data_IF_599503816548
#
_entry.id   IF_599503816548
#
_cell.length_a   1.000
_cell.length_b   1.000
_cell.length_c   1.000
_cell.angle_alpha   90.00
_cell.angle_beta   90.00
_cell.angle_gamma   90.00
#
_symmetry.space_group_name_H-M   'P 1'
#
loop_
_entity.id
_entity.type
_entity.pdbx_description
1 polymer ?
#
# COMPACT_ATOMS: atom_id res chain seq x y z
N UNK A 1 16.47 -3.39 -16.97
CA UNK A 1 16.25 -1.74 -17.02
C UNK A 1 16.70 -1.76 -15.30
N UNK A 2 17.31 -0.78 -15.11
CA UNK A 2 17.31 0.37 -14.18
C UNK A 2 16.40 0.58 -13.36
N UNK A 3 15.23 0.06 -12.29
CA UNK A 3 14.48 1.15 -11.73
C UNK A 3 14.99 2.14 -10.93
N UNK A 4 15.28 3.32 -11.36
CA UNK A 4 16.04 4.48 -10.40
C UNK A 4 14.62 4.35 -8.81
N UNK A 5 14.95 3.66 -7.85
CA UNK A 5 13.97 4.01 -6.97
C UNK A 5 14.86 5.21 -6.35
N UNK A 6 13.35 5.92 -6.06
CA UNK A 6 13.89 7.49 -5.87
C UNK A 6 14.24 7.38 -4.39
N UNK A 7 15.78 7.39 -4.38
CA UNK A 7 16.60 7.96 -3.09
C UNK A 7 15.74 8.62 -2.26
N UNK A 8 15.66 8.63 -1.40
CA UNK A 8 15.07 9.68 0.20
C UNK A 8 16.46 9.42 0.67
N UNK A 9 16.85 10.93 1.11
CA UNK A 9 17.61 11.07 2.82
C UNK A 9 17.35 10.83 3.41
N UNK A 10 17.85 10.32 4.36
CA UNK A 10 17.62 9.99 6.18
C UNK A 10 16.68 11.15 6.50
N UNK A 11 17.09 12.55 6.34
CA UNK A 11 16.54 13.67 6.81
C UNK A 11 15.41 13.91 6.10
N UNK A 12 14.76 13.62 5.20
CA UNK A 12 13.19 13.50 4.50
C UNK A 12 12.74 12.35 5.08
N UNK A 13 13.32 11.27 4.87
CA UNK A 13 12.76 9.95 5.41
C UNK A 13 12.60 9.72 7.18
N UNK A 14 12.75 11.08 8.09
CA UNK A 14 12.56 11.27 9.31
C UNK A 14 11.69 12.18 9.14
N UNK A 15 11.11 13.22 8.52
CA UNK A 15 10.96 13.95 8.53
C UNK A 15 9.10 13.63 7.90
N UNK A 16 9.22 12.97 6.90
CA UNK A 16 8.38 12.12 6.59
C UNK A 16 7.26 11.28 8.03
N UNK A 17 8.31 10.18 8.40
CA UNK A 17 7.79 9.33 9.49
C UNK A 17 7.28 10.31 10.79
N UNK A 18 7.62 11.49 10.67
CA UNK A 18 7.08 12.26 12.05
C UNK A 18 5.51 13.10 11.83
N UNK A 19 5.22 12.78 10.60
CA UNK A 19 3.84 13.45 9.81
C UNK A 19 2.81 12.31 10.29
N UNK A 20 1.52 12.64 10.57
CA UNK A 20 0.80 11.55 10.57
C UNK A 20 -0.17 11.45 9.35
N UNK A 21 -1.09 10.46 8.87
CA UNK A 21 -1.38 10.70 7.65
C UNK A 21 -2.23 11.44 7.16
N UNK A 22 -3.42 12.23 7.96
CA UNK A 22 -3.99 13.34 7.58
C UNK A 22 -3.08 14.22 7.26
N UNK A 23 -2.18 14.90 7.77
CA UNK A 23 -1.05 15.92 7.89
C UNK A 23 -0.40 15.69 6.40
N UNK A 24 -0.39 14.53 5.86
CA UNK A 24 0.74 13.75 4.69
C UNK A 24 -1.00 14.41 3.46
N UNK A 25 -1.92 13.75 4.01
CA UNK A 25 -3.05 13.75 2.89
C UNK A 25 -3.15 15.39 2.48
N UNK A 26 -3.29 16.33 3.36
CA UNK A 26 -3.64 17.74 3.48
C UNK A 26 -2.18 18.42 2.64
N UNK A 27 -1.03 18.22 2.77
CA UNK A 27 0.39 18.16 2.07
C UNK A 27 0.09 17.98 0.95
N UNK A 28 -0.41 16.93 0.46
CA UNK A 28 -0.64 16.44 -1.20
C UNK A 28 -1.63 17.11 -1.62
N UNK A 29 -2.51 17.62 -1.25
CA UNK A 29 -3.35 18.73 -1.71
C UNK A 29 -3.38 20.10 -1.91
N UNK A 30 -2.10 20.28 -1.33
CA UNK A 30 -1.79 21.52 -1.53
C UNK A 30 -0.13 21.88 -2.74
N UNK A 31 0.54 20.13 -2.02
CA UNK A 31 1.42 20.58 -3.58
C UNK A 31 0.66 19.94 -5.01
N UNK A 32 -0.16 19.33 -4.91
CA UNK A 32 -1.28 18.82 -6.38
C UNK A 32 -2.58 19.51 -5.77
N UNK A 33 -2.80 20.44 -6.31
CA UNK A 33 -4.44 20.67 -6.01
C UNK A 33 -5.60 20.12 -6.83
N UNK A 34 -4.94 19.37 -7.63
CA UNK A 34 -5.83 18.54 -8.22
C UNK A 34 -6.19 16.95 -7.92
N UNK A 35 -5.40 16.88 -6.90
CA UNK A 35 -5.87 15.67 -5.85
C UNK A 35 -6.68 15.93 -4.68
N UNK A 36 -7.58 17.41 -4.97
CA UNK A 36 -8.64 17.70 -3.83
C UNK A 36 -9.74 16.74 -4.13
N UNK A 37 -10.13 16.12 -3.19
CA UNK A 37 -10.92 15.10 -2.75
C UNK A 37 -10.54 13.69 -3.65
N UNK A 38 -9.65 13.34 -3.42
CA UNK A 38 -9.11 12.29 -4.23
C UNK A 38 -8.10 11.72 -3.46
N UNK A 39 -7.46 10.17 -3.89
CA UNK A 39 -6.58 9.53 -3.01
C UNK A 39 -6.64 9.61 -1.83
N UNK A 40 -7.69 9.32 -1.08
CA UNK A 40 -7.51 8.72 0.04
C UNK A 40 -8.88 7.41 0.17
N UNK A 41 -8.48 6.44 1.49
CA UNK A 41 -9.91 5.71 1.21
C UNK A 41 -10.66 6.14 2.24
N UNK A 42 -12.04 5.78 2.15
CA UNK A 42 -13.55 6.27 2.48
C UNK A 42 -13.84 5.09 3.68
N UNK A 43 -12.97 4.41 3.89
CA UNK A 43 -13.56 3.29 4.95
C UNK A 43 -11.79 3.48 5.84
N UNK A 44 -12.13 4.07 7.34
CA UNK A 44 -10.96 3.84 8.38
C UNK A 44 -10.12 2.39 7.98
N UNK A 45 -8.55 2.89 7.84
CA UNK A 45 -8.06 1.29 8.07
C UNK A 45 -8.19 0.88 9.78
N UNK A 46 -8.18 0.06 10.26
CA UNK A 46 -8.40 -0.90 11.52
C UNK A 46 -6.94 -1.16 11.74
N UNK A 47 -6.30 -0.47 12.78
CA UNK A 47 -4.58 -1.38 13.52
C UNK A 47 -4.84 -2.17 14.24
N UNK A 48 -4.35 -3.28 13.95
CA UNK A 48 -4.41 -4.68 14.56
C UNK A 48 -3.16 -4.60 15.44
N UNK A 49 -2.26 -3.87 15.50
CA UNK A 49 -1.06 -3.59 16.59
C UNK A 49 -0.72 -2.25 17.05
N UNK A 50 -1.70 -1.37 17.45
CA UNK A 50 -2.11 -0.56 17.87
C UNK A 50 -0.23 0.17 19.01
N UNK A 51 0.06 -0.69 19.43
CA UNK A 51 1.22 -0.56 20.35
C UNK A 51 2.28 -0.38 19.34
N UNK A 52 2.58 -0.77 18.45
CA UNK A 52 3.42 -0.15 17.49
C UNK A 52 3.68 0.95 16.69
N UNK A 53 4.76 1.51 16.34
CA UNK A 53 5.06 2.84 15.93
C UNK A 53 4.28 2.93 14.60
N UNK A 54 4.08 4.15 13.99
CA UNK A 54 3.72 4.35 12.80
C UNK A 54 4.68 3.96 11.46
N UNK A 55 4.62 3.34 10.40
CA UNK A 55 5.20 3.00 9.67
C UNK A 55 5.69 3.73 8.70
N UNK A 56 6.78 3.89 8.05
CA UNK A 56 6.63 4.40 6.15
C UNK A 56 7.44 3.63 5.18
N UNK A 57 7.14 3.22 4.23
CA UNK A 57 7.78 2.59 3.40
C UNK A 57 7.15 2.74 1.95
N UNK A 58 7.63 2.09 0.92
CA UNK A 58 7.39 2.11 -0.52
C UNK A 58 6.45 1.44 -0.23
N UNK A 59 5.52 2.27 -1.38
CA UNK A 59 3.84 1.05 -1.57
C UNK A 59 4.47 0.16 -2.82
N UNK A 60 3.81 -1.07 -2.39
CA UNK A 60 3.77 -2.41 -3.19
C UNK A 60 2.61 -2.78 -3.42
N UNK A 61 1.85 -2.48 -4.43
CA UNK A 61 -0.09 -3.00 -4.89
C UNK A 61 -0.17 -4.08 -5.44
N UNK A 62 -1.30 -4.25 -4.56
CA UNK A 62 -1.70 -5.75 -5.42
C UNK A 62 -3.20 -5.77 -5.10
N UNK A 63 -3.95 -6.07 -6.30
CA UNK A 63 -5.23 -6.35 -6.51
C UNK A 63 -5.74 -7.94 -6.25
N UNK A 64 -6.80 -8.15 -5.27
CA UNK A 64 -7.35 -9.63 -5.06
C UNK A 64 -8.69 -9.63 -5.49
N UNK A 65 -9.27 -10.61 -6.24
CA UNK A 65 -10.64 -10.85 -6.58
C UNK A 65 -11.02 -12.30 -5.99
N UNK A 66 -12.14 -12.70 -5.51
CA UNK A 66 -12.45 -14.26 -5.03
C UNK A 66 -13.49 -14.67 -4.98
N UNK A 67 -14.41 -13.43 -5.33
CA UNK A 67 -15.86 -13.53 -4.90
C UNK A 67 -16.04 -15.04 -6.10
N UNK A 68 -15.50 -14.67 -7.27
CA UNK A 68 -16.04 -15.62 -8.52
C UNK A 68 -14.87 -16.39 -8.62
N UNK A 69 -15.21 -17.88 -9.50
CA UNK A 69 -14.08 -18.43 -10.13
C UNK A 69 -13.07 -17.88 -10.82
N UNK A 70 -12.16 -18.06 -10.78
CA UNK A 70 -11.05 -16.85 -11.61
C UNK A 70 -11.49 -17.60 -13.22
N UNK A 71 -10.74 -16.97 -14.09
CA UNK A 71 -10.70 -17.58 -15.68
C UNK A 71 -9.11 -18.09 -16.00
N UNK A 72 -8.13 -18.25 -15.07
CA UNK A 72 -6.89 -18.88 -14.90
C UNK A 72 -6.68 -18.98 -13.65
N UNK A 73 -5.95 -19.86 -13.42
CA UNK A 73 -5.54 -20.38 -11.88
C UNK A 73 -4.31 -19.13 -11.55
N UNK A 74 -4.84 -19.07 -10.45
CA UNK A 74 -3.75 -18.39 -9.33
C UNK A 74 -2.60 -18.30 -9.41
N UNK A 75 -1.79 -17.24 -9.68
CA UNK A 75 -0.16 -17.83 -9.26
C UNK A 75 0.45 -17.27 -8.22
N UNK A 76 0.62 -18.09 -7.23
CA UNK A 76 1.29 -17.55 -6.08
C UNK A 76 2.67 -17.27 -5.85
N UNK A 77 3.05 -18.08 -6.78
CA UNK A 77 4.99 -17.83 -6.92
C UNK A 77 4.99 -16.11 -7.21
N UNK A 78 4.60 -15.80 -8.36
CA UNK A 78 4.09 -14.83 -8.96
C UNK A 78 4.49 -13.87 -8.06
N UNK A 79 3.30 -13.64 -6.98
CA UNK A 79 2.85 -12.92 -6.13
C UNK A 79 3.56 -12.61 -4.85
N UNK A 80 4.68 -14.05 -4.64
CA UNK A 80 5.85 -14.49 -3.64
C UNK A 80 6.79 -13.78 -3.78
N UNK A 81 6.98 -13.97 -5.24
CA UNK A 81 8.47 -13.34 -5.97
C UNK A 81 7.98 -11.59 -6.47
N UNK A 82 7.23 -11.51 -6.79
CA UNK A 82 6.93 -9.75 -6.87
C UNK A 82 7.20 -8.99 -5.52
N UNK A 83 6.59 -9.80 -4.26
CA UNK A 83 6.69 -9.21 -2.82
C UNK A 83 8.20 -9.17 -2.43
N UNK A 84 9.39 -10.51 -2.79
CA UNK A 84 10.13 -10.53 -2.61
C UNK A 84 11.43 -10.05 -3.14
N UNK A 85 11.63 -10.02 -4.51
CA UNK A 85 12.49 -9.19 -5.45
C UNK A 85 12.67 -8.27 -5.62
N UNK A 86 11.37 -7.49 -5.63
CA UNK A 86 10.76 -6.01 -6.30
C UNK A 86 11.23 -4.79 -5.46
N UNK A 87 11.76 -3.96 -6.06
CA UNK A 87 11.68 -2.43 -5.35
C UNK A 87 12.59 -1.93 -4.42
N UNK A 88 12.31 -0.73 -3.84
CA UNK A 88 12.76 0.39 -2.69
C UNK A 88 12.62 -0.49 -1.48
N UNK A 89 13.67 -0.42 -0.27
CA UNK A 89 12.89 -0.71 0.57
C UNK A 89 12.77 0.31 1.85
N UNK A 90 12.60 0.30 2.66
CA UNK A 90 11.12 -0.88 3.43
C UNK A 90 10.03 -0.67 2.45
N UNK A 91 9.26 -1.34 2.50
CA UNK A 91 8.11 -1.68 1.50
C UNK A 91 7.34 -1.92 2.26
N UNK A 92 5.53 -1.60 2.21
CA UNK A 92 4.68 -1.48 2.41
C UNK A 92 3.51 -2.21 1.00
N UNK A 93 3.07 -3.43 1.85
CA UNK A 93 2.26 -4.31 0.37
C UNK A 93 0.73 -4.24 1.14
N UNK A 94 0.17 -3.62 0.14
CA UNK A 94 -0.94 -2.90 0.28
C UNK A 94 -1.84 -3.48 -0.90
N UNK A 95 -3.05 -4.59 -0.25
CA UNK A 95 -3.87 -5.43 -1.34
C UNK A 95 -5.20 -4.73 -1.32
N UNK A 96 -5.41 -4.63 -2.35
CA UNK A 96 -7.13 -4.38 -2.87
C UNK A 96 -7.65 -5.16 -2.91
N UNK A 97 -8.89 -5.14 -2.01
CA UNK A 97 -9.83 -6.20 -2.81
C UNK A 97 -11.11 -5.62 -3.81
N UNK A 98 -10.95 -5.95 -4.78
CA UNK A 98 -11.84 -5.59 -6.37
C UNK A 98 -13.34 -6.03 -6.26
N UNK A 99 -13.52 -7.17 -5.81
CA UNK A 99 -15.01 -7.94 -5.46
C UNK A 99 -16.04 -6.90 -5.00
N UNK A 100 -17.09 -7.17 -5.82
CA UNK A 100 -18.26 -6.02 -5.50
C UNK A 100 -18.67 -6.23 -3.75
N UNK A 101 -18.69 -7.18 -3.40
CA UNK A 101 -18.64 -7.60 -1.91
C UNK A 101 -17.18 -7.75 -1.18
N UNK A 102 -16.35 -6.98 -0.87
CA UNK A 102 -15.08 -7.17 -0.16
C UNK A 102 -15.45 -8.14 0.67
N UNK A 103 -14.40 -8.94 1.16
CA UNK A 103 -14.27 -9.91 2.40
C UNK A 103 -14.35 -11.53 2.03
N UNK A 104 -14.43 -11.60 0.59
CA UNK A 104 -14.54 -12.98 0.22
C UNK A 104 -12.66 -13.65 -0.15
N UNK A 105 -11.73 -13.23 -0.25
CA UNK A 105 -10.48 -13.41 -0.33
C UNK A 105 -9.58 -13.55 1.43
N UNK A 106 -9.37 -14.55 1.65
CA UNK A 106 -8.63 -14.32 2.94
C UNK A 106 -6.96 -14.71 2.44
N UNK A 107 -6.61 -13.10 2.48
CA UNK A 107 -4.86 -13.05 2.24
C UNK A 107 -4.07 -13.93 2.98
N UNK A 108 -4.93 -13.56 4.33
CA UNK A 108 -3.65 -14.17 5.53
C UNK A 108 -3.63 -15.26 5.98
N UNK A 109 -4.16 -16.17 4.84
CA UNK A 109 -4.00 -17.30 5.10
C UNK A 109 -4.69 -18.00 6.27
N UNK A 110 -4.80 -19.26 6.38
CA UNK A 110 -5.08 -20.51 7.42
C UNK A 110 -3.62 -21.51 7.81
#
# INVERSE_FOLDING_TARGET
MTSLSPELSPEIWNALLALDTPTVCNALEIVNPGRRARGFNIRPFVCVRPSLPPILGFARTVRIRAAHKPARRMDADGYYSYIAEGGPTPSIAIIQDVDDTPGYGAHWGE
#
